data_IF_625080751166
#
_entry.id   IF_625080751166
#
_cell.length_a   1.000
_cell.length_b   1.000
_cell.length_c   1.000
_cell.angle_alpha   90.00
_cell.angle_beta   90.00
_cell.angle_gamma   90.00
#
_symmetry.space_group_name_H-M   'P 1'
#
loop_
_entity.id
_entity.type
_entity.pdbx_description
1 polymer ?
#
# COMPACT_ATOMS: atom_id res chain seq x y z
N UNK A 1 -15.06 -9.16 2.70
CA UNK A 1 -13.71 -10.04 2.34
C UNK A 1 -12.77 -8.34 2.58
N UNK A 2 -11.79 -8.81 2.92
CA UNK A 2 -10.33 -8.19 3.65
C UNK A 2 -9.17 -7.69 2.10
N UNK A 3 -9.18 -7.00 1.85
CA UNK A 3 -8.50 -6.28 0.77
C UNK A 3 -7.09 -5.09 1.51
N UNK A 4 -5.79 -5.09 0.50
CA UNK A 4 -4.96 -4.50 0.91
C UNK A 4 -5.11 -3.36 -0.64
N UNK A 5 -4.87 -2.43 -0.69
CA UNK A 5 -5.55 -1.49 -1.20
C UNK A 5 -4.54 -0.23 -1.29
N UNK A 6 -4.97 0.40 -2.63
CA UNK A 6 -4.25 2.20 -2.47
C UNK A 6 -5.52 3.41 -2.20
N UNK A 7 -5.17 3.88 -1.14
CA UNK A 7 -5.71 4.77 -1.00
C UNK A 7 -5.66 6.52 -1.56
N UNK A 8 -5.76 7.48 -1.86
CA UNK A 8 -5.64 8.55 -2.50
C UNK A 8 -5.13 9.72 -1.51
N UNK A 9 -4.46 10.29 -1.02
CA UNK A 9 -4.38 11.27 -0.50
C UNK A 9 -2.92 12.36 -1.22
N UNK A 10 -2.17 13.55 -0.39
CA UNK A 10 -1.67 14.36 -1.06
C UNK A 10 -2.73 15.79 -1.65
N UNK A 11 -1.68 16.66 -2.69
CA UNK A 11 -2.53 17.67 -3.60
C UNK A 11 -3.15 17.14 -4.80
N UNK A 12 -3.49 17.76 -5.49
CA UNK A 12 -4.37 17.47 -6.67
C UNK A 12 -3.48 17.10 -7.53
N UNK A 13 -1.98 17.80 -8.00
CA UNK A 13 -1.20 17.20 -9.13
C UNK A 13 -0.05 17.15 -8.48
N UNK A 14 0.14 16.19 -7.16
CA UNK A 14 0.88 14.82 -6.84
C UNK A 14 0.45 14.21 -6.33
N UNK A 15 0.24 13.04 -6.83
CA UNK A 15 -0.35 11.93 -6.29
C UNK A 15 -0.08 11.44 -4.90
N UNK A 16 -0.15 10.97 -3.92
CA UNK A 16 0.34 10.36 -2.97
C UNK A 16 -0.59 9.32 -2.38
N UNK A 17 -0.04 8.07 -2.15
CA UNK A 17 -0.88 6.30 -2.38
C UNK A 17 -1.04 6.02 -0.72
N UNK A 18 -1.56 6.01 0.15
CA UNK A 18 -1.49 5.42 1.33
C UNK A 18 -1.83 3.58 1.06
N UNK A 19 -1.01 3.05 1.14
CA UNK A 19 -1.32 1.50 1.51
C UNK A 19 -1.83 1.00 3.00
N UNK A 20 -3.19 0.55 2.61
CA UNK A 20 -4.44 0.21 3.59
C UNK A 20 -4.86 -1.32 3.83
N UNK A 21 -5.19 -1.54 4.88
CA UNK A 21 -5.65 -2.91 4.90
C UNK A 21 -7.42 -2.55 5.18
N UNK A 22 -8.43 -2.79 4.42
CA UNK A 22 -9.69 -2.68 4.35
C UNK A 22 -10.68 -3.35 4.16
N UNK A 23 -12.35 -3.41 4.45
CA UNK A 23 -13.14 -4.09 3.80
C UNK A 23 -13.34 -3.94 2.26
N UNK A 24 -13.29 -4.77 1.40
CA UNK A 24 -13.90 -4.26 -0.37
C UNK A 24 -14.91 -3.66 -0.80
N UNK A 25 -16.05 -3.36 0.35
CA UNK A 25 -17.16 -2.79 0.53
C UNK A 25 -17.20 -1.39 0.66
N UNK A 26 -15.79 -0.97 1.93
CA UNK A 26 -15.47 0.43 1.72
C UNK A 26 -15.17 0.98 0.24
N UNK A 27 -15.66 2.35 0.73
CA UNK A 27 -15.18 3.25 -0.91
C UNK A 27 -13.57 3.59 -0.29
N UNK A 28 -12.61 3.99 -1.65
CA UNK A 28 -11.43 4.14 -1.62
C UNK A 28 -10.71 4.48 -1.14
N UNK A 29 -11.29 6.01 -0.67
CA UNK A 29 -10.72 6.66 -0.11
C UNK A 29 -11.60 7.15 1.93
N UNK A 30 -12.01 5.54 1.96
CA UNK A 30 -13.17 5.56 3.33
C UNK A 30 -12.40 4.96 4.56
N UNK A 31 -12.58 4.53 6.09
CA UNK A 31 -12.52 4.27 6.54
C UNK A 31 -11.71 2.72 6.24
N UNK A 32 -10.15 3.11 6.78
CA UNK A 32 -9.21 1.49 6.60
C UNK A 32 -9.12 0.65 8.45
N UNK A 33 -8.83 -0.21 7.77
CA UNK A 33 -8.84 -1.50 9.35
C UNK A 33 -7.22 -0.62 9.95
N UNK A 34 -6.41 -0.99 9.45
CA UNK A 34 -4.97 -0.38 9.47
C UNK A 34 -4.10 -0.22 8.28
N UNK A 35 -3.22 1.24 8.12
CA UNK A 35 -2.39 1.40 7.60
C UNK A 35 -1.38 0.84 7.31
N UNK A 36 -0.66 0.40 6.44
CA UNK A 36 1.14 -0.62 6.43
C UNK A 36 1.79 -0.11 5.81
N UNK A 37 1.51 1.49 5.09
CA UNK A 37 2.97 2.33 4.28
C UNK A 37 2.31 3.34 3.18
N UNK A 38 3.15 3.25 2.50
CA UNK A 38 2.29 4.62 1.32
C UNK A 38 3.67 4.14 -0.02
N UNK A 39 2.75 5.05 -0.65
CA UNK A 39 3.32 4.70 -2.29
C UNK A 39 3.55 5.84 -3.03
N UNK A 40 4.78 6.85 -3.30
CA UNK A 40 4.63 7.88 -3.63
C UNK A 40 5.35 8.26 -5.15
N UNK A 41 4.53 7.87 -6.17
CA UNK A 41 4.85 7.79 -7.70
C UNK A 41 5.89 9.18 -8.24
N UNK A 42 5.82 10.03 -7.70
CA UNK A 42 6.21 11.51 -8.20
C UNK A 42 7.33 11.31 -7.22
N UNK A 43 8.00 10.76 -6.45
CA UNK A 43 9.09 10.87 -5.17
C UNK A 43 10.35 11.34 -6.94
N UNK A 44 11.01 12.74 -5.79
CA UNK A 44 12.06 12.86 -6.69
C UNK A 44 13.36 12.93 -5.80
N UNK A 45 14.78 12.99 -6.03
CA UNK A 45 15.77 12.97 -5.65
C UNK A 45 15.98 11.91 -4.05
N UNK A 46 16.22 12.44 -3.64
CA UNK A 46 16.03 11.43 -2.19
C UNK A 46 15.08 10.86 -1.28
N UNK A 47 13.84 11.42 -1.92
CA UNK A 47 12.01 10.82 -1.46
C UNK A 47 12.24 9.37 -1.32
N UNK A 48 11.48 8.78 -0.55
CA UNK A 48 11.22 7.30 -0.86
C UNK A 48 10.40 7.42 -1.78
N UNK A 49 10.37 6.12 -2.79
CA UNK A 49 8.91 6.26 -3.42
C UNK A 49 7.72 5.21 -2.80
N UNK A 50 8.25 4.51 -2.17
CA UNK A 50 7.42 3.47 -1.31
C UNK A 50 8.15 2.90 -0.05
N UNK A 51 7.29 2.77 0.65
CA UNK A 51 7.69 2.13 2.05
C UNK A 51 6.61 1.13 2.05
N UNK A 52 6.64 0.26 3.06
CA UNK A 52 5.52 -0.90 3.06
C UNK A 52 6.48 -2.12 4.42
N UNK A 53 4.90 -2.35 5.30
CA UNK A 53 5.27 -2.92 6.41
C UNK A 53 5.18 -4.51 6.01
N UNK A 54 6.25 -5.78 5.32
CA UNK A 54 6.24 -6.73 4.86
C UNK A 54 5.55 -7.45 5.43
N UNK A 55 6.09 -7.40 7.16
CA UNK A 55 5.62 -7.95 7.85
C UNK A 55 4.15 -7.84 8.07
N UNK A 56 3.53 -6.97 8.09
CA UNK A 56 1.74 -6.69 8.14
C UNK A 56 1.54 -6.91 7.25
N UNK A 57 1.98 -6.92 5.71
CA UNK A 57 1.09 -7.07 4.81
C UNK A 57 0.91 -8.79 4.77
N UNK A 58 2.19 -9.64 5.20
CA UNK A 58 2.21 -10.85 5.18
C UNK A 58 1.10 -11.57 6.38
N UNK A 59 0.98 -10.66 7.19
CA UNK A 59 0.10 -10.91 8.38
C UNK A 59 -1.22 -11.16 8.00
N UNK A 60 -1.57 -10.20 6.93
CA UNK A 60 -2.67 -10.23 6.91
C UNK A 60 -3.01 -10.80 5.86
N UNK A 61 -2.16 -11.27 4.87
CA UNK A 61 -2.20 -11.99 3.71
C UNK A 61 -2.68 -13.76 4.57
N UNK A 62 -2.28 -13.85 5.43
CA UNK A 62 -2.13 -15.19 6.10
C UNK A 62 -3.74 -15.38 6.61
N UNK A 63 -3.80 -14.23 6.55
CA UNK A 63 -5.58 -14.44 7.24
C UNK A 63 -6.62 -14.03 6.48
N UNK A 64 -6.05 -14.05 4.67
CA UNK A 64 -7.21 -14.30 4.05
C UNK A 64 -7.08 -12.97 3.11
N UNK A 65 -6.32 -11.77 3.62
CA UNK A 65 -6.72 -10.60 2.31
C UNK A 65 -5.97 -11.12 1.08
N UNK A 66 -6.77 -10.59 0.52
CA UNK A 66 -6.30 -10.34 -1.20
C UNK A 66 -5.69 -8.91 -1.41
N UNK A 67 -4.67 -9.47 -2.38
CA UNK A 67 -3.83 -7.73 -2.48
C UNK A 67 -4.11 -7.43 -4.19
N UNK A 68 -5.03 -6.07 -3.89
CA UNK A 68 -4.59 -5.86 -5.66
C UNK A 68 -3.50 -5.71 -6.14
N UNK A 69 -3.59 -5.31 -7.67
CA UNK A 69 -2.65 -5.98 -8.56
C UNK A 69 -1.56 -5.09 -8.35
N UNK A 70 -1.93 -3.16 -7.93
CA UNK A 70 -0.92 -2.38 -7.79
C UNK A 70 -0.06 -2.66 -6.54
N UNK A 71 -0.97 -3.04 -5.13
CA UNK A 71 0.39 -3.46 -3.97
C UNK A 71 0.62 -4.72 -4.39
N UNK A 72 0.35 -5.29 -5.17
CA UNK A 72 1.37 -6.72 -5.29
C UNK A 72 2.61 -6.91 -5.62
N UNK A 73 2.56 -5.33 -7.00
CA UNK A 73 3.90 -4.65 -7.48
C UNK A 73 4.66 -4.35 -6.44
N UNK A 74 3.85 -3.62 -5.36
CA UNK A 74 4.51 -2.79 -4.64
C UNK A 74 5.42 -3.69 -3.55
N UNK A 75 4.72 -4.87 -3.00
CA UNK A 75 5.05 -5.82 -2.63
C UNK A 75 6.28 -6.41 -3.05
N UNK A 76 6.10 -6.87 -4.07
CA UNK A 76 7.59 -7.43 -4.57
C UNK A 76 8.48 -6.50 -4.64
N UNK A 77 8.51 -5.18 -5.40
CA UNK A 77 9.54 -4.58 -5.05
C UNK A 77 10.01 -3.51 -3.78
N UNK A 78 9.54 -4.14 -3.45
CA UNK A 78 9.83 -3.65 -1.34
C UNK A 78 10.39 -4.33 -1.12
N UNK A 79 10.05 -5.84 -1.46
CA UNK A 79 11.17 -7.13 -0.98
C UNK A 79 12.45 -7.30 -1.66
N UNK A 80 12.52 -6.79 -3.06
CA UNK A 80 13.47 -6.91 -3.59
C UNK A 80 14.44 -6.01 -3.29
N UNK A 81 13.99 -4.60 -2.74
CA UNK A 81 14.78 -3.84 -1.99
C UNK A 81 15.25 -4.08 -1.13
N UNK A 82 14.51 -4.89 -0.34
CA UNK A 82 15.45 -5.38 0.84
C UNK A 82 16.15 -6.59 1.23
N UNK A 83 16.14 -7.25 0.17
CA UNK A 83 16.94 -8.42 -0.03
C UNK A 83 18.66 -8.37 -0.83
N UNK A 84 18.39 -6.99 -1.38
CA UNK A 84 19.50 -6.32 -1.92
C UNK A 84 20.42 -5.53 -1.02
#
# INVERSE_FOLDING_TARGET
MVKIRLTRGGAKKRPFYHIVVTDQRNKRDGRSIERLGFYNPVATGNEKRVELDVARVNHWVSHGAQLTDKVRMLVKETAGQAAA
#
